data_IF_906426712351
#
_entry.id   IF_906426712351
#
_cell.length_a   1.000
_cell.length_b   1.000
_cell.length_c   1.000
_cell.angle_alpha   90.00
_cell.angle_beta   90.00
_cell.angle_gamma   90.00
#
_symmetry.space_group_name_H-M   'P 1'
#
loop_
_entity.id
_entity.type
_entity.pdbx_description
1 polymer ?
#
# COMPACT_ATOMS: atom_id res chain seq x y z
N UNK A 1 -19.13 12.67 58.44
CA UNK A 1 -20.26 13.18 57.28
C UNK A 1 -19.06 12.75 55.96
N UNK A 2 -17.43 12.55 56.24
CA UNK A 2 -16.91 12.61 54.86
C UNK A 2 -16.84 11.29 53.95
N UNK A 3 -17.71 10.18 54.69
CA UNK A 3 -17.45 8.96 54.06
C UNK A 3 -18.63 9.13 52.70
N UNK A 4 -20.15 9.55 53.66
CA UNK A 4 -21.50 9.74 52.43
C UNK A 4 -20.65 10.99 50.99
N UNK A 5 -19.82 11.50 51.13
CA UNK A 5 -19.27 12.49 50.40
C UNK A 5 -18.27 11.80 49.45
N UNK A 6 -17.56 11.25 49.76
CA UNK A 6 -16.62 10.12 49.01
C UNK A 6 -17.63 9.42 48.00
N UNK A 7 -18.47 8.53 48.79
CA UNK A 7 -19.37 7.79 47.94
C UNK A 7 -20.49 8.60 46.93
N UNK A 8 -20.69 9.62 46.82
CA UNK A 8 -21.33 10.73 45.76
C UNK A 8 -20.53 10.89 44.71
N UNK A 9 -19.06 11.10 45.21
CA UNK A 9 -17.89 11.42 44.39
C UNK A 9 -17.80 10.46 43.25
N UNK A 10 -17.49 9.04 44.44
CA UNK A 10 -17.24 7.96 43.32
C UNK A 10 -18.65 7.80 41.87
N UNK A 11 -19.68 7.78 42.56
CA UNK A 11 -20.73 7.64 41.72
C UNK A 11 -20.73 8.68 40.75
N UNK A 12 -20.77 9.97 40.77
CA UNK A 12 -20.52 11.34 39.83
C UNK A 12 -19.59 10.71 38.50
N UNK A 13 -18.51 10.01 38.74
CA UNK A 13 -17.25 9.47 38.16
C UNK A 13 -17.84 9.01 37.19
N UNK A 14 -18.67 7.68 37.57
CA UNK A 14 -18.89 6.43 36.94
C UNK A 14 -20.03 6.76 35.60
N UNK A 15 -20.54 7.93 35.74
CA UNK A 15 -21.81 8.52 35.04
C UNK A 15 -21.03 9.26 33.58
N UNK A 16 -19.19 9.56 33.79
CA UNK A 16 -19.23 9.90 32.64
C UNK A 16 -18.36 9.21 31.61
N UNK A 17 -18.50 7.43 32.14
CA UNK A 17 -17.98 6.76 30.90
C UNK A 17 -18.86 7.21 29.59
N UNK A 18 -18.58 7.87 28.41
CA UNK A 18 -18.86 8.12 27.20
C UNK A 18 -18.89 6.20 26.96
N UNK A 19 -19.71 6.33 26.15
CA UNK A 19 -19.51 4.57 25.09
C UNK A 19 -18.39 5.35 24.24
N UNK A 20 -17.56 4.58 24.07
CA UNK A 20 -16.42 4.81 22.91
C UNK A 20 -17.22 4.55 21.80
N UNK A 21 -17.69 5.27 20.97
CA UNK A 21 -19.23 5.52 19.83
C UNK A 21 -18.67 4.32 19.16
N UNK A 22 -19.29 2.81 19.12
CA UNK A 22 -18.85 2.49 17.73
C UNK A 22 -19.19 3.13 16.66
N UNK A 23 -18.15 3.21 16.02
CA UNK A 23 -18.58 3.66 14.60
C UNK A 23 -19.52 3.05 13.77
N UNK A 24 -20.38 3.70 13.61
CA UNK A 24 -21.47 3.41 12.73
C UNK A 24 -21.04 2.47 11.78
N UNK A 25 -21.31 0.59 11.36
CA UNK A 25 -21.06 0.00 10.58
C UNK A 25 -20.80 0.79 9.29
N UNK A 26 -21.56 1.49 8.55
CA UNK A 26 -21.58 2.24 7.06
C UNK A 26 -20.42 3.25 6.99
N UNK A 27 -20.11 3.86 7.90
CA UNK A 27 -18.76 4.69 8.12
C UNK A 27 -17.57 4.11 8.19
N UNK A 28 -17.41 2.83 9.15
CA UNK A 28 -16.27 2.17 8.74
C UNK A 28 -15.92 1.31 7.57
N UNK A 29 -17.06 1.17 6.82
CA UNK A 29 -17.36 0.53 5.73
C UNK A 29 -17.00 1.44 4.45
N UNK A 30 -17.29 2.82 4.78
CA UNK A 30 -16.64 3.51 3.65
C UNK A 30 -15.50 4.00 3.60
N UNK A 31 -14.75 4.09 5.29
CA UNK A 31 -13.25 4.50 4.94
C UNK A 31 -12.84 2.85 4.69
N UNK A 32 -12.91 2.08 5.13
CA UNK A 32 -11.79 1.01 4.59
C UNK A 32 -12.24 0.80 2.81
N UNK A 33 -13.57 1.29 2.19
CA UNK A 33 -13.25 1.31 0.74
C UNK A 33 -12.67 2.26 -0.05
N UNK A 34 -12.48 3.66 0.41
CA UNK A 34 -11.37 4.66 0.22
C UNK A 34 -10.22 4.33 0.73
N UNK A 35 -9.78 3.31 1.62
CA UNK A 35 -7.97 3.29 1.59
C UNK A 35 -7.82 2.27 0.95
N UNK A 36 -8.82 0.95 0.49
CA UNK A 36 -8.75 0.35 -0.78
C UNK A 36 -8.65 0.56 -1.86
N UNK A 37 -9.44 2.15 -1.98
CA UNK A 37 -9.56 2.85 -3.62
C UNK A 37 -7.75 3.00 -3.57
N UNK A 38 -7.15 4.09 -2.52
CA UNK A 38 -5.88 4.59 -2.71
C UNK A 38 -4.96 3.58 -2.81
N UNK A 39 -4.80 2.26 -2.20
CA UNK A 39 -4.20 1.57 -2.42
C UNK A 39 -4.12 0.18 -3.66
N UNK A 40 -5.15 0.42 -4.38
CA UNK A 40 -5.36 -0.10 -5.91
C UNK A 40 -4.82 0.75 -6.93
N UNK A 41 -5.01 2.51 -6.70
CA UNK A 41 -4.20 3.03 -7.10
C UNK A 41 -2.66 3.31 -7.30
N UNK A 42 -2.34 3.50 -5.87
CA UNK A 42 -0.68 3.29 -5.31
C UNK A 42 0.02 1.58 -6.55
N UNK A 43 -0.92 0.36 -6.25
CA UNK A 43 -0.24 -0.53 -7.04
C UNK A 43 -0.56 -0.75 -8.42
N UNK A 44 -1.34 0.12 -9.21
CA UNK A 44 -1.46 0.49 -10.48
C UNK A 44 -0.06 0.85 -10.90
N UNK A 45 0.30 2.21 -10.13
CA UNK A 45 1.35 3.19 -10.39
C UNK A 45 2.82 2.39 -10.32
N UNK A 46 2.89 1.65 -9.22
CA UNK A 46 3.72 0.97 -9.27
C UNK A 46 3.83 0.10 -10.62
N UNK A 47 3.27 -0.76 -10.84
CA UNK A 47 2.85 -1.40 -12.26
C UNK A 47 3.49 -0.81 -12.85
N UNK A 48 2.80 0.35 -13.17
CA UNK A 48 3.68 1.37 -13.99
C UNK A 48 5.09 1.43 -14.30
N UNK A 49 5.83 1.79 -13.01
CA UNK A 49 6.94 1.64 -12.94
C UNK A 49 7.85 0.52 -12.95
N UNK A 50 7.32 -0.55 -12.93
CA UNK A 50 7.94 -2.00 -13.14
C UNK A 50 7.99 -1.58 -14.53
N UNK A 51 6.82 -1.49 -15.37
CA UNK A 51 7.43 -1.39 -17.01
C UNK A 51 8.10 -0.29 -17.49
N UNK A 52 8.47 0.59 -17.05
CA UNK A 52 8.84 1.57 -17.43
C UNK A 52 10.59 1.42 -16.77
N UNK A 53 11.00 1.07 -15.94
CA UNK A 53 12.15 0.46 -15.53
C UNK A 53 12.64 -1.21 -16.02
N UNK A 54 12.02 -1.50 -16.64
CA UNK A 54 11.60 -3.10 -17.69
C UNK A 54 12.29 -2.46 -19.09
N UNK A 55 11.63 -1.57 -19.55
CA UNK A 55 11.79 -1.00 -21.21
C UNK A 55 13.56 -0.07 -20.86
N UNK A 56 13.49 0.50 -19.97
CA UNK A 56 14.89 1.17 -19.61
C UNK A 56 15.84 0.08 -19.53
N UNK A 57 16.01 -0.84 -19.15
CA UNK A 57 16.70 -2.31 -18.93
C UNK A 57 17.08 -2.36 -20.38
N UNK A 58 16.10 -2.35 -21.24
CA UNK A 58 15.87 -3.67 -22.64
C UNK A 58 16.71 -1.97 -23.70
N UNK A 59 16.20 -1.19 -23.07
CA UNK A 59 17.41 -0.11 -24.01
C UNK A 59 18.64 0.31 -23.48
N UNK A 60 18.91 -0.20 -22.73
CA UNK A 60 20.31 0.10 -21.67
C UNK A 60 21.55 -0.83 -23.00
N UNK A 61 21.22 -1.08 -23.62
CA UNK A 61 22.24 -1.98 -24.46
C UNK A 61 23.53 -1.06 -25.16
N UNK A 62 24.60 -1.88 -25.34
CA UNK A 62 26.09 -1.85 -25.61
C UNK A 62 26.03 -1.68 -27.15
N UNK A 63 26.39 -0.50 -28.07
CA UNK A 63 26.17 -0.84 -29.77
C UNK A 63 27.16 -2.00 -29.66
N UNK A 64 27.52 -3.29 -30.39
CA UNK A 64 28.41 -4.34 -30.72
C UNK A 64 29.44 -3.59 -31.74
N UNK A 65 30.60 -3.37 -31.01
CA UNK A 65 31.98 -3.58 -31.93
C UNK A 65 31.76 -3.86 -33.25
N UNK A 66 31.31 -3.37 -34.29
CA UNK A 66 31.75 -3.48 -35.82
C UNK A 66 33.06 -3.88 -35.92
N UNK A 67 33.67 -5.46 -35.47
CA UNK A 67 34.81 -5.95 -35.84
C UNK A 67 35.12 -5.62 -37.43
N UNK A 68 35.32 -4.42 -38.35
CA UNK A 68 35.71 -4.29 -39.44
C UNK A 68 36.90 -4.56 -39.66
N UNK A 69 37.27 -5.81 -39.82
CA UNK A 69 38.63 -6.50 -40.27
C UNK A 69 40.19 -5.30 -39.93
N UNK A 70 40.13 -4.11 -39.69
CA UNK A 70 41.88 -3.45 -39.07
C UNK A 70 42.05 -3.59 -37.67
N UNK A 71 43.01 -3.45 -37.24
CA UNK A 71 43.41 -3.92 -35.89
C UNK A 71 42.86 -2.62 -35.47
N UNK A 72 42.41 -2.64 -33.89
CA UNK A 72 41.07 -1.90 -33.40
C UNK A 72 42.33 -0.70 -32.09
N UNK A 73 42.08 0.20 -32.94
CA UNK A 73 42.56 1.82 -31.92
C UNK A 73 42.35 1.64 -30.89
N UNK A 74 43.67 1.94 -30.27
CA UNK A 74 43.53 1.25 -28.51
C UNK A 74 42.86 2.42 -28.36
N UNK A 75 42.78 3.66 -28.92
CA UNK A 75 41.45 4.81 -28.42
C UNK A 75 40.43 4.19 -28.11
N UNK A 76 39.95 3.53 -29.58
CA UNK A 76 38.76 3.25 -29.55
C UNK A 76 38.23 1.93 -28.47
N UNK A 77 39.18 1.14 -28.58
CA UNK A 77 39.11 0.09 -27.42
C UNK A 77 38.82 0.33 -25.68
N UNK A 78 39.31 1.67 -25.47
CA UNK A 78 38.99 2.27 -24.15
C UNK A 78 38.10 2.63 -23.63
N UNK A 79 37.31 3.48 -25.08
CA UNK A 79 36.43 4.09 -24.98
C UNK A 79 34.85 3.01 -25.08
N UNK A 80 35.07 1.71 -25.88
CA UNK A 80 34.18 1.20 -25.97
C UNK A 80 34.06 0.60 -23.98
N UNK A 81 35.13 0.34 -24.07
CA UNK A 81 35.24 -0.30 -22.14
C UNK A 81 34.56 0.53 -21.60
N UNK A 82 34.89 2.06 -20.96
CA UNK A 82 34.34 2.66 -20.97
C UNK A 82 32.49 3.04 -20.71
N UNK A 83 32.25 2.37 -22.08
CA UNK A 83 30.73 2.36 -22.20
C UNK A 83 30.16 1.31 -21.43
N UNK A 84 30.51 0.49 -21.70
CA UNK A 84 30.52 -1.05 -21.26
C UNK A 84 30.11 -0.91 -19.66
N UNK A 85 31.50 -0.78 -19.17
CA UNK A 85 31.06 -0.33 -17.69
C UNK A 85 30.44 1.06 -16.80
N UNK A 86 29.85 1.86 -17.64
CA UNK A 86 28.68 2.53 -17.58
C UNK A 86 27.28 2.19 -17.71
N UNK A 87 27.68 1.21 -18.88
CA UNK A 87 26.05 0.48 -19.53
C UNK A 87 25.88 -0.50 -18.10
N UNK A 88 26.44 -1.27 -17.47
CA UNK A 88 26.90 -2.20 -16.53
C UNK A 88 26.30 -1.96 -15.07
N UNK A 89 26.36 -0.51 -14.65
CA UNK A 89 26.64 0.41 -13.51
C UNK A 89 25.32 0.75 -13.90
N UNK A 90 24.90 1.13 -14.76
CA UNK A 90 23.17 1.82 -15.01
C UNK A 90 22.06 0.14 -14.60
N UNK A 91 22.99 -0.58 -15.43
CA UNK A 91 21.76 -1.98 -15.55
C UNK A 91 21.82 -2.30 -14.14
N UNK A 92 22.73 -1.87 -13.03
CA UNK A 92 22.77 -3.07 -11.70
C UNK A 92 21.91 -1.45 -10.32
N UNK A 93 21.96 -0.34 -11.06
CA UNK A 93 21.27 0.58 -10.71
C UNK A 93 20.06 0.32 -10.96
N UNK A 94 19.05 -0.01 -12.17
CA UNK A 94 18.21 0.00 -12.66
C UNK A 94 17.47 -1.37 -11.86
N UNK A 95 18.06 -2.43 -11.92
CA UNK A 95 17.83 -3.33 -10.69
C UNK A 95 17.66 -3.51 -9.70
N UNK A 96 18.36 -2.75 -8.85
CA UNK A 96 18.23 -2.71 -7.71
C UNK A 96 16.87 -1.13 -7.11
N UNK A 97 16.69 -0.90 -8.50
CA UNK A 97 15.07 0.30 -8.44
C UNK A 97 14.32 -0.74 -8.52
N UNK A 98 14.22 -1.67 -9.30
CA UNK A 98 13.07 -3.17 -9.63
C UNK A 98 12.82 -3.95 -8.61
N UNK A 99 14.18 -4.26 -7.59
CA UNK A 99 13.62 -4.34 -6.42
C UNK A 99 12.93 -4.07 -4.80
N UNK A 100 12.78 -2.87 -5.27
CA UNK A 100 12.47 -1.73 -4.52
C UNK A 100 10.68 -1.80 -4.45
N UNK A 101 10.56 -1.42 -5.56
CA UNK A 101 9.40 -1.88 -6.99
C UNK A 101 8.73 -2.86 -6.20
N UNK A 102 9.51 -3.84 -6.44
CA UNK A 102 8.46 -5.43 -6.12
C UNK A 102 8.19 -5.70 -4.77
N UNK A 103 9.27 -4.94 -3.92
CA UNK A 103 8.95 -4.86 -2.65
C UNK A 103 7.65 -4.09 -1.71
N UNK A 104 7.69 -2.85 -2.27
CA UNK A 104 6.57 -1.93 -2.25
C UNK A 104 5.08 -2.76 -2.76
N UNK A 105 5.07 -3.24 -3.92
CA UNK A 105 4.10 -4.22 -4.49
C UNK A 105 3.60 -5.30 -4.00
N UNK A 106 4.59 -6.19 -2.75
CA UNK A 106 4.08 -6.96 -2.39
C UNK A 106 3.42 -6.76 -0.50
N UNK A 107 4.41 -5.47 -0.38
CA UNK A 107 3.51 -4.55 1.07
C UNK A 107 2.41 -4.18 0.75
N UNK A 108 2.07 -3.27 -0.49
CA UNK A 108 0.89 -3.13 -0.53
C UNK A 108 -0.92 -4.11 -0.73
N UNK A 109 -0.16 -5.44 -1.37
CA UNK A 109 -0.60 -6.75 -1.60
C UNK A 109 -0.70 -7.13 0.19
N UNK A 110 0.39 -7.43 0.93
CA UNK A 110 -0.44 -7.66 2.36
C UNK A 110 -1.13 -6.57 2.83
N UNK A 111 -1.42 -5.56 2.72
CA UNK A 111 -2.17 -4.53 3.27
C UNK A 111 -3.70 -4.42 2.97
N UNK A 112 -3.78 -4.81 1.51
CA UNK A 112 -4.96 -5.22 1.30
C UNK A 112 -5.42 -6.20 1.76
N UNK A 113 -5.08 -7.51 2.13
CA UNK A 113 -5.85 -8.47 2.77
C UNK A 113 -6.36 -8.05 3.67
N UNK A 114 -6.29 -7.33 4.88
CA UNK A 114 -6.87 -7.47 6.03
C UNK A 114 -8.16 -6.76 5.41
N UNK A 115 -8.09 -5.21 4.96
CA UNK A 115 -9.05 -4.74 4.60
C UNK A 115 -10.17 -5.44 3.81
N UNK A 116 -9.75 -6.27 2.87
CA UNK A 116 -10.81 -7.23 2.46
C UNK A 116 -11.39 -8.20 3.30
N UNK A 117 -10.95 -8.55 4.65
CA UNK A 117 -11.17 -9.30 5.09
C UNK A 117 -12.57 -8.53 6.13
N UNK A 118 -12.07 -7.34 6.34
CA UNK A 118 -12.74 -6.96 7.58
C UNK A 118 -13.99 -6.65 6.28
N UNK A 119 -13.72 -6.31 5.52
CA UNK A 119 -15.01 -5.68 4.14
C UNK A 119 -15.80 -7.21 4.36
N UNK A 120 -15.08 -8.22 4.37
CA UNK A 120 -16.44 -9.62 4.37
C UNK A 120 -17.08 -9.87 5.64
N UNK A 121 -16.08 -9.59 6.39
CA UNK A 121 -17.21 -9.55 8.39
C UNK A 121 -18.52 -8.37 8.31
N UNK A 122 -17.65 -7.10 7.74
CA UNK A 122 -18.87 -6.19 7.88
C UNK A 122 -20.04 -6.74 6.61
N UNK A 123 -19.98 -6.91 5.64
CA UNK A 123 -20.83 -7.38 4.96
C UNK A 123 -21.52 -8.53 5.58
N UNK A 124 -21.35 -9.34 5.67
CA UNK A 124 -21.57 -11.04 6.37
C UNK A 124 -22.85 -10.87 8.10
N UNK A 125 -22.66 -9.58 8.47
CA UNK A 125 -23.26 -8.87 9.64
C UNK A 125 -24.43 -8.10 9.43
N UNK A 126 -25.58 -8.88 9.07
CA UNK A 126 -26.89 -7.62 9.00
C UNK A 126 -27.27 -7.05 10.13
N UNK A 127 -27.19 -5.73 9.79
CA UNK A 127 -27.90 -4.94 10.74
C UNK A 127 -29.17 -5.78 11.14
N UNK A 128 -29.20 -6.50 12.33
CA UNK A 128 -30.67 -6.54 12.63
C UNK A 128 -31.84 -5.64 12.87
N UNK A 129 -33.00 -5.77 12.29
CA UNK A 129 -33.91 -4.79 12.02
C UNK A 129 -33.78 -4.71 13.62
N UNK A 130 -34.20 -2.81 13.78
CA UNK A 130 -34.72 -2.75 14.92
C UNK A 130 -36.26 -2.95 14.93
N UNK A 131 -36.71 -4.49 16.12
CA UNK A 131 -37.59 -4.60 16.38
C UNK A 131 -38.23 -3.05 16.66
N UNK A 132 -39.22 -2.86 15.84
CA UNK A 132 -40.05 -1.45 16.72
C UNK A 132 -41.00 -2.30 17.31
N UNK A 133 -41.32 -1.96 18.64
CA UNK A 133 -42.53 -2.64 19.59
C UNK A 133 -43.90 -2.28 18.93
N UNK A 134 -44.60 -3.00 18.20
CA UNK A 134 -45.90 -3.00 17.71
C UNK A 134 -46.38 -2.10 18.67
N UNK A 135 -46.98 -1.08 18.66
CA UNK A 135 -47.43 -0.10 19.40
C UNK A 135 -49.03 -1.01 18.85
N UNK A 136 -49.74 -1.26 20.07
CA UNK A 136 -51.09 -2.12 20.11
C UNK A 136 -52.31 -0.66 20.19
N UNK A 137 -52.94 -0.69 19.56
CA UNK A 137 -53.90 0.15 20.03
C UNK A 137 -55.06 -0.74 20.53
N UNK A 138 -55.70 -0.20 21.74
CA UNK A 138 -56.80 -0.31 22.38
C UNK A 138 -58.14 -0.21 21.12
#
# INVERSE_FOLDING_TARGET
MTMRLILMMVLLTLSFQRPVLAEEPEAELRRLQTILSTLNQELQAEYQHIRTLQEALRSNTVAPLLIQGRSPDVVAYEEVASQERTALRREAALNAQLEVVYARVKQIEADKQPILDRLRELIKTPSAPKEQPAATPR
#
